data_IF_634873891657
#
_entry.id   IF_634873891657
#
_cell.length_a   1.000
_cell.length_b   1.000
_cell.length_c   1.000
_cell.angle_alpha   90.00
_cell.angle_beta   90.00
_cell.angle_gamma   90.00
#
_symmetry.space_group_name_H-M   'P 1'
#
loop_
_entity.id
_entity.type
_entity.pdbx_description
1 polymer ?
#
# COMPACT_ATOMS: atom_id res chain seq x y z
N UNK A 1 8.14 0.12 -31.73
CA UNK A 1 8.35 1.56 -30.84
C UNK A 1 9.56 1.45 -29.97
N UNK A 2 10.74 1.70 -29.99
CA UNK A 2 11.73 1.94 -29.11
C UNK A 2 11.76 3.22 -28.21
N UNK A 3 11.36 2.80 -26.62
CA UNK A 3 11.35 4.02 -25.55
C UNK A 3 12.99 4.56 -25.79
N UNK A 4 13.21 5.49 -26.30
CA UNK A 4 14.49 6.42 -25.62
C UNK A 4 14.27 7.05 -24.66
N UNK A 5 15.49 6.73 -23.84
CA UNK A 5 15.67 7.69 -22.50
C UNK A 5 15.25 9.02 -22.71
N UNK A 6 15.60 9.48 -23.93
CA UNK A 6 15.67 11.25 -24.34
C UNK A 6 13.73 11.34 -24.32
N UNK A 7 12.95 10.85 -24.27
CA UNK A 7 11.55 11.10 -24.84
C UNK A 7 10.49 11.24 -23.46
N UNK A 8 11.18 11.37 -22.19
CA UNK A 8 10.62 11.50 -20.72
C UNK A 8 10.15 13.45 -20.91
N UNK A 9 9.12 13.43 -20.35
CA UNK A 9 8.48 14.91 -20.79
C UNK A 9 9.15 15.02 -19.20
N UNK A 10 8.85 16.25 -18.65
CA UNK A 10 9.28 17.06 -17.71
C UNK A 10 8.26 16.66 -16.35
N UNK A 11 6.97 16.65 -17.57
CA UNK A 11 6.06 16.09 -16.55
C UNK A 11 6.41 14.70 -15.88
N UNK A 12 6.35 13.49 -16.79
CA UNK A 12 6.63 12.23 -16.29
C UNK A 12 7.66 12.27 -15.50
N UNK A 13 8.92 12.97 -15.45
CA UNK A 13 9.48 13.19 -14.33
C UNK A 13 9.16 13.67 -12.83
N UNK A 14 8.52 14.69 -13.09
CA UNK A 14 7.71 15.11 -11.97
C UNK A 14 6.37 14.33 -11.27
N UNK A 15 5.74 13.58 -12.08
CA UNK A 15 5.27 12.52 -11.39
C UNK A 15 5.57 11.41 -10.99
N UNK A 16 6.47 11.22 -11.45
CA UNK A 16 7.53 9.80 -10.88
C UNK A 16 8.18 10.04 -9.46
N UNK A 17 7.83 11.40 -9.32
CA UNK A 17 8.60 11.98 -7.75
C UNK A 17 7.52 12.15 -6.95
N UNK A 18 6.25 13.07 -7.46
CA UNK A 18 5.34 13.54 -6.68
C UNK A 18 4.58 12.57 -6.23
N UNK A 19 4.19 11.68 -6.90
CA UNK A 19 3.11 10.11 -6.71
C UNK A 19 3.77 9.76 -5.71
N UNK A 20 4.89 9.07 -5.92
CA UNK A 20 5.85 8.05 -4.27
C UNK A 20 5.44 9.30 -3.35
N UNK A 21 5.62 10.44 -3.25
CA UNK A 21 5.83 11.36 -2.15
C UNK A 21 4.48 11.38 -1.29
N UNK A 22 3.52 11.61 -2.31
CA UNK A 22 1.92 11.76 -2.14
C UNK A 22 1.65 10.38 -1.06
N UNK A 23 2.30 8.86 -1.64
CA UNK A 23 1.98 7.61 -1.37
C UNK A 23 2.29 7.70 0.37
N UNK A 24 3.43 8.13 0.26
CA UNK A 24 4.27 7.94 1.52
C UNK A 24 3.44 8.55 2.66
N UNK A 25 3.04 9.61 2.29
CA UNK A 25 2.19 10.90 3.03
C UNK A 25 0.89 10.04 3.69
N UNK A 26 0.32 9.87 2.93
CA UNK A 26 -1.30 8.92 2.84
C UNK A 26 -1.01 7.75 4.06
N UNK A 27 0.64 6.86 3.62
CA UNK A 27 1.04 5.65 4.78
C UNK A 27 1.29 6.11 6.05
N UNK A 28 1.87 7.22 6.09
CA UNK A 28 2.45 7.86 7.24
C UNK A 28 1.23 8.58 8.14
N UNK A 29 0.54 9.56 7.24
CA UNK A 29 -1.12 10.10 8.45
C UNK A 29 -1.62 8.91 8.55
N UNK A 30 -2.27 7.63 7.91
CA UNK A 30 -2.92 6.95 8.37
C UNK A 30 -2.46 6.00 9.72
N UNK A 31 -0.75 5.52 9.45
CA UNK A 31 -0.30 4.88 10.82
C UNK A 31 -0.69 5.64 11.74
N UNK A 32 -0.68 7.14 12.01
CA UNK A 32 -0.79 7.75 13.08
C UNK A 32 -2.47 7.65 13.41
N UNK A 33 -3.06 7.49 12.90
CA UNK A 33 -4.58 7.41 13.03
C UNK A 33 -4.86 6.37 14.22
N UNK A 34 -4.20 5.27 13.83
CA UNK A 34 -4.45 4.25 14.88
C UNK A 34 -3.36 4.36 16.37
N UNK A 35 -2.75 5.11 16.49
CA UNK A 35 -1.75 4.99 17.58
C UNK A 35 -3.09 5.99 18.47
N UNK A 36 -3.77 7.22 18.03
CA UNK A 36 -4.74 7.83 18.74
C UNK A 36 -5.93 7.01 19.38
N UNK A 37 -6.36 5.85 18.81
CA UNK A 37 -7.18 4.61 19.09
C UNK A 37 -7.13 4.00 20.24
N UNK A 38 -5.61 3.67 20.42
CA UNK A 38 -5.26 2.39 21.29
C UNK A 38 -5.88 2.33 22.63
N UNK A 39 -6.29 3.02 23.27
CA UNK A 39 -5.68 3.44 25.14
C UNK A 39 -6.75 2.65 25.83
N UNK A 40 -7.94 2.11 25.77
CA UNK A 40 -9.53 1.24 26.17
C UNK A 40 -9.51 0.05 25.57
N UNK A 41 -10.01 -0.88 26.89
CA UNK A 41 -10.33 -1.72 27.22
C UNK A 41 -11.24 -2.46 25.64
N UNK A 42 -10.84 -2.26 24.59
CA UNK A 42 -11.53 -2.63 23.17
C UNK A 42 -10.39 -3.94 22.33
N UNK A 43 -9.88 -4.64 22.86
CA UNK A 43 -8.90 -5.43 22.46
C UNK A 43 -9.25 -6.00 20.42
N UNK A 44 -10.67 -6.91 20.75
CA UNK A 44 -10.40 -7.59 19.40
C UNK A 44 -11.44 -6.60 18.34
N UNK A 45 -11.48 -5.26 18.95
CA UNK A 45 -11.98 -4.11 17.83
C UNK A 45 -10.86 -3.64 17.68
N UNK A 46 -9.98 -3.32 18.45
CA UNK A 46 -8.47 -2.43 18.34
C UNK A 46 -8.24 -3.54 17.13
N UNK A 47 -7.58 -5.15 17.75
CA UNK A 47 -7.08 -5.94 16.38
C UNK A 47 -7.71 -5.99 15.14
N UNK A 48 -8.85 -5.90 14.65
CA UNK A 48 -9.69 -6.15 13.70
C UNK A 48 -8.89 -4.78 13.00
N UNK A 49 -9.25 -3.52 13.69
CA UNK A 49 -8.94 -2.37 13.11
C UNK A 49 -7.36 -2.14 12.19
N UNK A 50 -6.43 -2.95 13.26
CA UNK A 50 -5.05 -2.80 13.18
C UNK A 50 -4.77 -3.38 11.67
N UNK A 51 -5.55 -5.03 11.94
CA UNK A 51 -5.28 -5.66 10.48
C UNK A 51 -6.07 -5.15 9.11
N UNK A 52 -7.03 -4.78 9.40
CA UNK A 52 -7.75 -3.54 8.31
C UNK A 52 -6.67 -2.74 8.06
N UNK A 53 -5.79 -1.35 8.44
CA UNK A 53 -5.12 -0.53 8.54
C UNK A 53 -4.37 -1.41 7.59
N UNK A 54 -3.32 -2.10 8.27
CA UNK A 54 -2.39 -2.89 7.70
C UNK A 54 -2.21 -3.42 6.05
N UNK A 55 -3.78 -3.73 6.06
CA UNK A 55 -3.72 -4.34 4.20
C UNK A 55 -4.42 -3.29 3.97
N UNK A 56 -4.64 -2.06 3.96
CA UNK A 56 -4.92 -0.62 3.77
C UNK A 56 -4.01 -0.13 3.30
N UNK A 57 -2.66 -0.04 3.98
CA UNK A 57 -1.44 0.52 3.76
C UNK A 57 -0.93 -0.20 2.66
N UNK A 58 -0.51 -1.25 3.11
CA UNK A 58 0.40 -2.19 2.58
C UNK A 58 -0.13 -2.90 0.91
N UNK A 59 -1.52 -2.74 0.74
CA UNK A 59 -2.38 -3.33 -0.50
C UNK A 59 -2.65 -2.49 -1.08
N UNK A 60 -3.81 -2.01 -0.23
CA UNK A 60 -5.01 -0.96 -0.91
C UNK A 60 -4.69 0.01 -1.41
N UNK A 61 -3.62 1.09 -0.67
CA UNK A 61 -2.82 2.24 -1.30
C UNK A 61 -2.46 1.84 -2.16
N UNK A 62 -1.53 1.38 -2.56
CA UNK A 62 -0.68 1.34 -4.02
C UNK A 62 -1.61 0.96 -5.18
N UNK A 63 -2.60 -0.06 -4.91
CA UNK A 63 -3.62 -0.58 -5.86
C UNK A 63 -4.34 0.78 -6.24
N UNK A 64 -5.11 1.73 -5.37
CA UNK A 64 -5.95 2.73 -5.27
C UNK A 64 -5.52 3.95 -6.43
N UNK A 65 -3.80 4.50 -5.92
CA UNK A 65 -2.99 5.49 -6.62
C UNK A 65 -2.22 4.74 -7.78
N UNK A 66 -2.03 3.18 -7.42
CA UNK A 66 -2.06 2.66 -9.25
C UNK A 66 -3.01 2.81 -10.07
N UNK A 67 -4.14 2.78 -9.74
CA UNK A 67 -5.60 2.65 -10.45
C UNK A 67 -5.42 4.22 -10.89
N UNK A 68 -5.38 4.89 -10.14
CA UNK A 68 -5.01 6.48 -10.79
C UNK A 68 -4.32 6.77 -11.84
N UNK A 69 -3.08 6.46 -11.46
CA UNK A 69 -2.40 6.33 -12.41
C UNK A 69 -2.65 5.86 -13.93
N UNK A 70 -2.60 4.54 -13.92
CA UNK A 70 -2.78 3.79 -15.04
C UNK A 70 -3.58 2.24 -14.47
N UNK A 71 -4.89 2.52 -15.36
CA UNK A 71 -5.50 0.77 -15.25
C UNK A 71 -4.83 -0.45 -15.05
N UNK A 72 -4.00 -0.53 -15.35
CA UNK A 72 -2.61 -2.27 -15.69
C UNK A 72 -1.89 -2.10 -14.48
N UNK A 73 -1.46 -0.65 -14.14
CA UNK A 73 -0.71 -0.28 -13.16
C UNK A 73 -1.26 -0.87 -12.03
N UNK A 74 -2.72 -0.56 -11.46
CA UNK A 74 -3.45 -0.55 -10.60
C UNK A 74 -3.40 -2.07 -10.44
N UNK A 75 -4.17 -3.20 -11.46
CA UNK A 75 -4.60 -4.19 -11.55
C UNK A 75 -3.00 -5.14 -10.78
N UNK A 76 -2.11 -4.72 -11.46
CA UNK A 76 -0.48 -5.20 -11.21
C UNK A 76 0.30 -5.43 -9.80
N UNK A 77 -0.06 -3.89 -9.43
CA UNK A 77 0.26 -3.52 -7.84
C UNK A 77 -0.67 -4.30 -6.94
N UNK A 78 -1.48 -4.21 -7.06
CA UNK A 78 -3.22 -4.73 -6.39
C UNK A 78 -2.82 -6.29 -6.34
N UNK A 79 -2.36 -7.12 -7.52
CA UNK A 79 -2.24 -8.83 -7.68
C UNK A 79 -1.11 -8.69 -6.51
N UNK A 80 0.33 -8.42 -7.28
CA UNK A 80 1.11 -8.29 -6.14
C UNK A 80 1.38 -8.27 -5.04
N UNK A 81 0.74 -7.21 -4.60
CA UNK A 81 0.90 -6.33 -3.16
C UNK A 81 -0.25 -7.71 -2.47
N UNK A 82 -1.43 -7.70 -3.13
CA UNK A 82 -1.87 -8.42 -2.45
C UNK A 82 -1.72 -10.14 -2.08
N UNK A 83 -0.96 -10.35 -2.82
CA UNK A 83 -0.45 -12.11 -2.87
C UNK A 83 1.25 -11.66 -1.71
N UNK A 84 1.74 -10.80 -1.80
CA UNK A 84 3.19 -10.83 -0.86
C UNK A 84 2.04 -10.45 0.52
N UNK A 85 0.96 -10.11 0.43
CA UNK A 85 0.69 -9.55 1.97
C UNK A 85 -0.04 -11.15 2.29
N UNK A 86 -0.62 -11.56 1.56
CA UNK A 86 -1.18 -13.08 1.94
C UNK A 86 0.07 -14.19 2.34
N UNK A 87 0.92 -14.18 1.74
CA UNK A 87 1.89 -14.95 2.08
C UNK A 87 2.60 -14.19 3.19
N UNK A 88 2.85 -13.19 3.73
CA UNK A 88 3.29 -12.63 4.90
C UNK A 88 2.52 -12.84 5.77
N UNK A 89 0.98 -12.49 6.15
CA UNK A 89 0.26 -12.89 6.54
C UNK A 89 0.27 -14.14 7.02
N UNK A 90 0.44 -14.87 6.00
CA UNK A 90 0.44 -16.89 6.63
C UNK A 90 1.72 -16.93 7.11
N UNK A 91 2.67 -16.64 6.92
CA UNK A 91 4.21 -16.62 7.75
C UNK A 91 4.13 -16.20 9.09
N UNK A 92 3.79 -14.82 8.96
CA UNK A 92 3.16 -14.30 10.69
C UNK A 92 2.66 -14.78 11.52
N UNK A 93 1.15 -15.57 10.99
CA UNK A 93 0.51 -16.46 11.60
C UNK A 93 0.58 -17.91 11.47
N UNK A 94 1.71 -18.39 11.39
CA UNK A 94 1.82 -19.84 11.44
C UNK A 94 1.26 -20.93 10.51
N UNK A 95 0.63 -20.59 9.06
CA UNK A 95 0.34 -21.29 8.46
C UNK A 95 1.41 -22.27 7.69
N UNK A 96 2.42 -22.24 7.51
CA UNK A 96 3.26 -22.46 6.95
C UNK A 96 4.38 -23.22 8.56
N UNK A 97 4.85 -24.90 8.82
CA UNK A 97 5.39 -25.55 10.28
C UNK A 97 6.63 -24.71 9.67
N UNK A 98 7.55 -24.50 10.96
CA UNK A 98 8.90 -23.91 11.06
C UNK A 98 9.75 -25.23 10.61
#
# INVERSE_FOLDING_TARGET
MSLGWKDWRKSDILYGIVAPLVVVLIIVGLSRVSSMFGRGSFGLVTGIISEIEEITITAAVPLLLGLLWNRWAGGASGFLLGSLYSMWWAVKYGAFPR
#
